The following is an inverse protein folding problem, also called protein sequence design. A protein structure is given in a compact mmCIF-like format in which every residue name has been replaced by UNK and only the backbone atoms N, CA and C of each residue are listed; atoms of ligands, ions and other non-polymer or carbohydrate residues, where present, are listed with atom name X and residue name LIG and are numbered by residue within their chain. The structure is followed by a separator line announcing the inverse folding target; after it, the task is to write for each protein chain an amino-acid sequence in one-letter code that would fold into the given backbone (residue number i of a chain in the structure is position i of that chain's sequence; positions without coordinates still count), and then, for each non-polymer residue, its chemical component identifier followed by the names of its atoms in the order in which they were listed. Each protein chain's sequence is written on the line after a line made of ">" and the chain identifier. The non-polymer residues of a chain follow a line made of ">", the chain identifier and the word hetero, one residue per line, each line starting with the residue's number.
data_IF_937061558370
#
_entry.id   IF_937061558370
#
_cell.length_a   1.000
_cell.length_b   1.000
_cell.length_c   1.000
_cell.angle_alpha   90.00
_cell.angle_beta   90.00
_cell.angle_gamma   90.00
#
_symmetry.space_group_name_H-M   'P 1'
#
loop_
_entity.id
_entity.type
_entity.pdbx_description
1 polymer ?
#
# COMPACT_ATOMS: atom_id res chain seq x y z
N UNK A 1 -24.59 -60.29 -16.14
CA UNK A 1 -23.05 -59.70 -15.68
C UNK A 1 -23.11 -58.40 -16.24
N UNK A 2 -23.84 -57.26 -16.60
CA UNK A 2 -23.56 -56.27 -17.07
C UNK A 2 -23.63 -54.92 -16.53
N UNK A 3 -24.38 -54.60 -15.27
CA UNK A 3 -24.56 -53.28 -14.73
C UNK A 3 -23.42 -53.02 -13.77
N UNK A 4 -22.45 -53.94 -13.29
CA UNK A 4 -21.24 -53.71 -12.56
C UNK A 4 -20.30 -52.58 -12.99
N UNK A 5 -20.38 -52.79 -14.29
CA UNK A 5 -19.06 -51.78 -14.99
C UNK A 5 -19.83 -50.28 -15.17
N UNK A 6 -21.09 -50.46 -15.43
CA UNK A 6 -21.41 -48.69 -15.27
C UNK A 6 -21.23 -47.84 -13.93
N UNK A 7 -21.75 -48.57 -12.51
CA UNK A 7 -21.91 -48.12 -11.61
C UNK A 7 -19.89 -47.61 -10.79
N UNK A 8 -19.07 -48.01 -11.56
CA UNK A 8 -17.66 -47.63 -11.62
C UNK A 8 -16.92 -46.38 -12.56
N UNK A 9 -17.95 -46.57 -13.34
CA UNK A 9 -17.28 -44.92 -14.14
C UNK A 9 -18.09 -43.80 -13.36
N UNK A 10 -18.91 -44.04 -12.95
CA UNK A 10 -19.86 -42.66 -12.60
C UNK A 10 -19.31 -42.00 -11.47
N UNK A 11 -18.77 -43.11 -10.37
CA UNK A 11 -18.37 -42.76 -9.29
C UNK A 11 -16.43 -41.69 -9.38
N UNK A 12 -15.86 -42.15 -10.67
CA UNK A 12 -14.46 -41.56 -10.91
C UNK A 12 -14.55 -40.28 -11.87
N UNK A 13 -15.77 -40.33 -12.42
CA UNK A 13 -16.21 -38.69 -12.90
C UNK A 13 -16.52 -37.41 -12.13
N UNK A 14 -17.07 -38.04 -10.52
CA UNK A 14 -17.12 -37.08 -9.52
C UNK A 14 -16.70 -36.88 -8.93
N UNK A 15 -14.95 -37.22 -9.01
CA UNK A 15 -13.92 -37.01 -7.62
C UNK A 15 -13.29 -36.35 -8.38
N UNK A 16 -13.24 -36.06 -10.05
CA UNK A 16 -12.05 -34.82 -10.38
C UNK A 16 -12.55 -33.65 -10.49
N UNK A 17 -13.75 -33.22 -9.81
CA UNK A 17 -14.09 -31.93 -10.43
C UNK A 17 -13.60 -31.03 -8.21
N UNK A 18 -13.12 -31.71 -7.70
CA UNK A 18 -12.83 -31.30 -6.22
C UNK A 18 -11.39 -30.20 -5.95
N UNK A 19 -10.77 -30.29 -7.05
CA UNK A 19 -9.42 -29.86 -6.89
C UNK A 19 -9.12 -28.55 -8.11
N UNK A 20 -10.32 -28.26 -8.38
CA UNK A 20 -10.16 -26.67 -8.94
C UNK A 20 -10.28 -25.73 -7.65
N UNK A 21 -9.44 -25.88 -6.83
CA UNK A 21 -9.37 -24.90 -5.58
C UNK A 21 -9.46 -23.24 -6.43
N UNK A 22 -10.61 -22.69 -5.40
CA UNK A 22 -10.96 -21.20 -5.74
C UNK A 22 -9.67 -20.35 -5.13
N UNK A 23 -8.91 -20.00 -6.22
CA UNK A 23 -7.22 -19.18 -6.37
C UNK A 23 -8.46 -18.22 -6.03
N UNK A 24 -8.33 -17.56 -4.19
CA UNK A 24 -8.85 -16.32 -4.00
C UNK A 24 -7.19 -15.80 -4.84
N UNK A 25 -7.29 -15.06 -6.02
CA UNK A 25 -6.40 -13.85 -6.20
C UNK A 25 -6.33 -12.48 -5.49
N UNK A 26 -5.29 -12.93 -4.57
CA UNK A 26 -5.07 -12.11 -3.39
C UNK A 26 -4.41 -10.73 -4.74
N UNK A 27 -5.07 -9.18 -4.44
CA UNK A 27 -5.18 -8.42 -5.42
C UNK A 27 -3.41 -8.31 -4.95
N UNK A 28 -2.32 -8.07 -5.99
CA UNK A 28 -1.00 -7.22 -5.66
C UNK A 28 -0.93 -6.21 -4.98
N UNK A 29 -0.96 -5.54 -4.18
CA UNK A 29 -0.63 -4.66 -3.31
C UNK A 29 0.83 -3.90 -4.68
N UNK A 30 0.71 -3.05 -5.33
CA UNK A 30 1.52 -2.67 -6.60
C UNK A 30 2.07 -1.68 -5.63
N UNK A 31 3.44 -1.27 -5.34
CA UNK A 31 3.80 -0.31 -4.02
C UNK A 31 4.07 1.09 -5.19
N UNK A 32 2.75 1.62 -5.13
CA UNK A 32 2.39 2.77 -5.72
C UNK A 32 3.96 3.97 -5.24
N UNK A 33 4.31 4.15 -6.11
CA UNK A 33 5.31 5.22 -5.97
C UNK A 33 5.25 6.77 -5.67
N UNK A 34 5.15 6.96 -4.45
CA UNK A 34 5.21 8.60 -3.93
C UNK A 34 5.35 9.76 -5.22
N UNK A 35 4.90 10.40 -5.95
CA UNK A 35 5.09 11.40 -6.80
C UNK A 35 5.60 12.51 -5.47
N UNK A 36 6.73 12.75 -5.49
CA UNK A 36 7.32 13.95 -4.47
C UNK A 36 7.28 15.29 -4.95
N UNK A 37 6.93 16.09 -4.66
CA UNK A 37 6.78 17.67 -5.05
C UNK A 37 7.23 18.67 -3.97
N UNK A 38 7.18 19.42 -4.42
CA UNK A 38 7.25 21.02 -3.59
C UNK A 38 6.29 21.12 -2.21
N UNK A 39 6.53 21.10 -0.99
CA UNK A 39 6.35 21.15 0.53
C UNK A 39 4.79 22.17 0.26
N UNK A 40 5.33 23.02 -0.36
CA UNK A 40 4.73 24.95 -0.15
C UNK A 40 3.51 24.78 -1.05
N UNK A 41 1.96 24.97 -0.85
CA UNK A 41 0.43 24.68 -0.88
C UNK A 41 0.54 25.72 -1.60
N UNK A 42 0.63 26.88 -1.28
CA UNK A 42 0.02 28.33 -2.21
C UNK A 42 1.53 29.43 -1.66
N UNK A 43 0.63 30.70 -1.77
CA UNK A 43 1.41 31.70 -1.78
C UNK A 43 1.49 32.12 -0.45
N UNK A 44 1.07 31.94 0.81
CA UNK A 44 0.90 32.19 1.90
C UNK A 44 1.08 30.96 2.71
N UNK A 45 1.86 29.97 2.35
CA UNK A 45 2.17 28.50 2.88
C UNK A 45 3.69 29.00 3.48
N UNK A 46 3.89 29.56 4.47
CA UNK A 46 5.46 29.89 5.12
C UNK A 46 5.78 28.67 5.47
N UNK A 47 5.09 27.69 6.24
CA UNK A 47 6.11 26.86 7.09
C UNK A 47 6.47 25.41 5.30
N UNK A 48 5.37 25.20 4.46
CA UNK A 48 5.80 25.12 3.17
C UNK A 48 7.24 25.14 2.58
N UNK A 49 7.27 26.43 2.41
CA UNK A 49 8.25 27.25 1.80
C UNK A 49 9.58 26.95 2.79
N UNK A 50 9.11 26.96 4.45
CA UNK A 50 10.78 26.79 5.27
C UNK A 50 10.96 25.08 4.99
N UNK A 51 10.11 24.17 4.85
CA UNK A 51 10.45 23.09 4.47
C UNK A 51 11.02 22.87 2.82
N UNK A 52 10.67 23.61 1.90
CA UNK A 52 11.61 23.44 0.91
C UNK A 52 12.86 24.07 0.71
N UNK A 53 12.80 24.87 1.14
CA UNK A 53 14.23 25.53 1.48
C UNK A 53 15.17 24.78 2.29
N UNK A 54 14.55 23.95 3.29
CA UNK A 54 15.51 23.01 4.06
C UNK A 54 15.69 21.48 3.13
N UNK A 55 15.36 21.58 1.99
CA UNK A 55 15.37 20.44 1.10
C UNK A 55 14.04 19.65 1.51
N UNK A 56 13.41 19.42 2.10
CA UNK A 56 12.15 18.14 2.17
C UNK A 56 11.56 18.46 1.24
N UNK A 57 11.02 17.36 0.33
CA UNK A 57 9.71 16.91 -0.21
C UNK A 57 8.97 16.25 0.22
N UNK A 58 7.67 16.96 -0.10
CA UNK A 58 6.13 15.95 0.52
C UNK A 58 5.72 15.23 -0.42
N UNK A 59 4.75 14.68 0.01
CA UNK A 59 3.81 13.68 -1.06
C UNK A 59 2.89 13.16 -0.72
N UNK A 60 2.33 11.98 -0.81
CA UNK A 60 0.73 11.30 -0.94
C UNK A 60 1.13 10.21 -0.64
N UNK A 61 0.77 9.23 0.33
CA UNK A 61 0.28 7.62 0.11
C UNK A 61 -1.19 7.54 0.14
N UNK A 62 -1.99 6.93 -0.29
CA UNK A 62 -3.12 6.47 -0.24
C UNK A 62 -3.00 5.01 0.41
N UNK A 63 -4.19 4.94 1.25
CA UNK A 63 -4.50 3.87 1.75
C UNK A 63 -6.05 3.19 2.07
N UNK A 64 -6.19 2.06 2.27
CA UNK A 64 -7.78 1.73 2.90
C UNK A 64 -7.97 2.04 4.36
N UNK A 65 -9.12 2.93 4.16
CA UNK A 65 -9.86 3.34 5.54
C UNK A 65 -10.07 1.97 6.42
N UNK A 66 -10.43 1.22 6.23
CA UNK A 66 -10.76 -0.18 6.66
C UNK A 66 -9.79 -1.57 5.67
N UNK A 67 -8.38 -2.40 6.83
CA UNK A 67 -8.01 -2.95 6.11
C UNK A 67 -8.59 -4.16 5.67
N UNK A 68 -9.44 -4.51 5.97
CA UNK A 68 -10.31 -5.84 6.13
C UNK A 68 -11.18 -5.61 4.44
N UNK A 69 -11.33 -4.33 4.33
CA UNK A 69 -11.84 -4.14 2.93
C UNK A 69 -11.11 -2.99 2.27
N UNK A 70 -10.14 -3.78 1.41
CA UNK A 70 -9.02 -2.97 0.90
C UNK A 70 -8.82 -2.46 -0.32
N UNK A 71 -10.42 -3.18 -0.96
CA UNK A 71 -11.02 -2.21 -2.21
C UNK A 71 -12.18 -1.00 -1.75
N UNK A 72 -12.03 -0.74 -0.57
CA UNK A 72 -13.40 0.33 -0.03
C UNK A 72 -12.91 1.41 -0.16
N UNK A 73 -13.82 2.33 0.65
CA UNK A 73 -13.18 3.61 1.02
C UNK A 73 -11.46 3.69 0.96
N UNK A 74 -10.61 4.92 0.32
CA UNK A 74 -9.43 4.75 0.91
C UNK A 74 -9.50 6.59 2.01
N UNK A 75 -8.20 6.97 2.47
CA UNK A 75 -7.73 7.78 3.02
C UNK A 75 -6.44 8.13 2.82
N UNK A 76 -5.53 9.73 2.87
CA UNK A 76 -4.57 9.91 1.51
C UNK A 76 -3.43 10.27 2.93
N UNK A 77 -2.56 9.98 3.39
CA UNK A 77 -1.28 9.87 4.69
C UNK A 77 -0.68 10.99 3.89
N UNK A 78 -0.56 12.30 4.14
CA UNK A 78 0.48 12.96 3.92
C UNK A 78 1.80 12.69 4.35
N UNK A 79 3.04 12.78 3.66
CA UNK A 79 4.51 12.57 4.19
C UNK A 79 5.30 13.44 3.87
N UNK A 80 6.22 13.23 4.21
CA UNK A 80 7.39 14.33 4.14
C UNK A 80 9.24 13.73 4.37
N UNK A 81 9.70 13.71 3.20
CA UNK A 81 10.84 12.87 3.06
C UNK A 81 12.49 14.55 2.68
N UNK A 82 13.24 14.47 3.77
CA UNK A 82 14.75 14.97 3.39
C UNK A 82 15.44 13.93 3.17
N UNK A 83 16.36 14.60 1.61
CA UNK A 83 17.23 12.82 1.52
C UNK A 83 18.56 13.16 2.52
N UNK A 84 19.12 11.74 2.33
CA UNK A 84 20.26 11.98 2.70
C UNK A 84 21.18 13.22 2.21
N UNK A 85 21.91 13.70 3.26
CA UNK A 85 23.06 14.33 2.47
C UNK A 85 24.05 13.45 2.49
N UNK A 86 24.77 12.54 2.31
CA UNK A 86 25.37 11.46 1.46
C UNK A 86 24.50 10.37 0.74
N UNK A 87 24.03 10.50 -0.49
CA UNK A 87 23.14 9.98 -1.30
C UNK A 87 24.29 8.74 -1.59
N UNK A 88 25.54 8.34 -1.67
CA UNK A 88 26.20 7.42 -2.04
C UNK A 88 26.17 6.66 -0.78
N UNK A 89 26.49 6.90 0.86
CA UNK A 89 26.58 5.85 1.84
C UNK A 89 25.05 6.11 2.55
N UNK A 90 24.15 6.71 1.34
CA UNK A 90 22.60 6.09 2.39
C UNK A 90 22.51 4.51 2.52
N UNK A 91 21.97 4.02 4.10
CA UNK A 91 21.92 2.65 3.98
C UNK A 91 20.00 2.93 3.66
N UNK A 92 19.34 3.76 4.20
CA UNK A 92 18.02 3.40 3.67
C UNK A 92 16.89 4.55 4.63
N UNK A 93 15.96 4.24 4.29
CA UNK A 93 15.02 5.38 5.14
C UNK A 93 14.80 5.42 7.03
N UNK A 94 15.13 6.53 7.31
CA UNK A 94 14.17 7.10 8.55
C UNK A 94 13.35 7.42 8.81
N UNK A 95 12.08 6.90 9.18
CA UNK A 95 10.66 7.27 10.00
C UNK A 95 10.66 7.43 11.53
N UNK A 96 10.40 8.64 10.88
CA UNK A 96 9.71 9.75 12.38
C UNK A 96 8.48 9.49 13.03
N UNK A 97 7.98 9.02 14.01
CA UNK A 97 6.77 9.62 14.61
C UNK A 97 7.21 10.07 15.86
N UNK A 98 6.48 11.32 16.01
CA UNK A 98 7.02 11.84 17.12
C UNK A 98 5.41 11.77 18.41
N UNK A 99 5.36 11.16 18.56
CA UNK A 99 3.91 10.85 19.14
C UNK A 99 2.91 11.62 18.93
N UNK A 100 2.50 12.10 20.34
CA UNK A 100 0.69 12.77 20.36
C UNK A 100 -0.08 11.18 20.38
N UNK A 101 -1.63 11.80 19.90
CA UNK A 101 -1.77 11.59 19.00
C UNK A 101 -2.70 12.51 18.50
N UNK A 102 -2.74 13.24 17.20
CA UNK A 102 -3.23 14.11 16.17
C UNK A 102 -2.37 15.19 15.88
N UNK A 103 -1.29 15.17 16.83
CA UNK A 103 -0.20 16.39 15.70
C UNK A 103 0.64 15.82 14.59
N UNK A 104 0.81 17.05 13.82
CA UNK A 104 1.64 16.47 12.96
C UNK A 104 3.02 17.27 14.13
N UNK A 105 4.32 16.64 12.92
CA UNK A 105 6.09 17.24 13.87
C UNK A 105 6.17 18.45 13.51
N UNK A 106 5.35 19.33 13.22
CA UNK A 106 5.49 20.74 13.13
C UNK A 106 4.19 21.57 14.04
N UNK A 107 2.96 20.74 14.53
CA UNK A 107 1.96 21.71 15.38
C UNK A 107 1.04 22.75 13.92
#
# INVERSE_FOLDING_TARGET
>A
MTESRYAVAAVVALATFVTAGVHIAHAEVRPERIAWHECRTGPEDEYGAQLDAAGVRCGEVTVPLDYTRPAGRTITVAVARRTATDPVRRVGTLVVNTGGPGESLSG
#
